data_IF_269583618538
#
_entry.id   IF_269583618538
#
_cell.length_a   1.000
_cell.length_b   1.000
_cell.length_c   1.000
_cell.angle_alpha   90.00
_cell.angle_beta   90.00
_cell.angle_gamma   90.00
#
_symmetry.space_group_name_H-M   'P 1'
#
loop_
_entity.id
_entity.type
_entity.pdbx_description
1 polymer ?
#
# COMPACT_ATOMS: atom_id res chain seq x y z
N UNK A 1 8.27 24.11 11.88
CA UNK A 1 9.17 22.59 12.41
C UNK A 1 10.13 22.39 11.49
N UNK A 2 11.41 22.55 11.30
CA UNK A 2 12.47 22.16 10.21
C UNK A 2 12.17 20.41 10.66
N UNK A 3 11.97 19.77 9.26
CA UNK A 3 12.18 18.89 9.08
C UNK A 3 13.52 18.02 9.16
N UNK A 4 13.96 17.58 9.79
CA UNK A 4 15.29 16.76 10.14
C UNK A 4 15.70 16.23 8.81
N UNK A 5 15.10 15.86 7.70
CA UNK A 5 15.04 15.11 6.93
C UNK A 5 15.79 16.35 5.65
N UNK A 6 16.55 16.43 5.32
CA UNK A 6 16.96 17.52 3.86
C UNK A 6 16.34 16.88 2.83
N UNK A 7 15.73 17.32 1.63
CA UNK A 7 15.82 16.66 0.18
C UNK A 7 17.28 15.80 0.14
N UNK A 8 18.47 16.89 -0.07
CA UNK A 8 20.00 16.70 -0.28
C UNK A 8 20.36 15.16 0.39
N UNK A 9 20.10 15.33 1.87
CA UNK A 9 20.43 13.74 2.27
C UNK A 9 19.46 12.37 1.96
N UNK A 10 18.24 13.01 1.51
CA UNK A 10 17.52 11.93 0.82
C UNK A 10 18.02 11.07 -0.47
N UNK A 11 18.49 12.14 -1.37
CA UNK A 11 19.31 11.96 -2.22
C UNK A 11 20.73 11.30 -2.51
N UNK A 12 20.74 11.76 -1.39
CA UNK A 12 22.35 10.91 -1.35
C UNK A 12 22.09 8.90 -0.61
N UNK A 13 21.26 9.18 0.25
CA UNK A 13 21.07 8.09 0.33
C UNK A 13 20.83 6.48 -0.47
N UNK A 14 19.84 7.64 -1.50
CA UNK A 14 19.18 6.71 -2.68
C UNK A 14 20.33 6.41 -3.19
N UNK A 15 21.15 7.13 -3.68
CA UNK A 15 22.45 6.95 -4.56
C UNK A 15 23.69 6.11 -3.90
N UNK A 16 23.58 5.88 -2.29
CA UNK A 16 24.05 4.84 -1.71
C UNK A 16 23.71 3.71 -2.08
N UNK A 17 22.34 3.39 -1.92
CA UNK A 17 21.67 2.63 -1.76
C UNK A 17 21.75 1.76 -3.03
N UNK A 18 22.07 2.36 -4.61
CA UNK A 18 21.86 2.13 -5.72
C UNK A 18 23.06 1.64 -5.69
N UNK A 19 24.28 2.30 -5.36
CA UNK A 19 25.71 1.64 -5.75
C UNK A 19 25.90 0.58 -4.85
N UNK A 20 25.37 0.06 -3.66
CA UNK A 20 25.30 -1.12 -3.57
C UNK A 20 24.74 -2.52 -4.12
N UNK A 21 23.67 -1.88 -5.03
CA UNK A 21 22.73 -2.99 -5.82
C UNK A 21 22.88 -3.60 -6.07
N UNK A 22 22.66 -5.11 -6.42
CA UNK A 22 22.85 -6.18 -6.95
C UNK A 22 22.19 -6.30 -8.08
N UNK A 23 21.98 -6.19 -9.46
CA UNK A 23 21.15 -7.19 -10.69
C UNK A 23 20.35 -7.86 -9.94
N UNK A 24 19.08 -8.08 -10.01
CA UNK A 24 18.05 -9.53 -10.17
C UNK A 24 17.52 -9.91 -10.96
N UNK A 25 17.13 -10.90 -11.30
CA UNK A 25 16.03 -11.54 -12.16
C UNK A 25 14.21 -11.12 -12.17
N UNK A 26 13.99 -9.81 -11.34
CA UNK A 26 12.97 -8.91 -11.00
C UNK A 26 13.13 -7.91 -10.71
N UNK A 27 12.14 -6.55 -10.81
CA UNK A 27 11.91 -5.73 -10.62
C UNK A 27 12.34 -5.25 -9.06
N UNK A 28 12.81 -4.49 -8.02
CA UNK A 28 13.52 -4.78 -6.82
C UNK A 28 12.12 -3.27 -6.55
N UNK A 29 11.36 -3.91 -5.39
CA UNK A 29 10.68 -2.43 -5.41
C UNK A 29 12.02 -1.71 -3.67
N UNK A 30 11.52 -0.23 -3.95
CA UNK A 30 12.78 0.23 -2.43
C UNK A 30 11.95 0.57 -1.99
N UNK A 31 12.01 0.18 -0.77
CA UNK A 31 10.90 0.26 0.74
C UNK A 31 12.00 1.76 1.83
N UNK A 32 11.34 1.95 2.16
CA UNK A 32 11.26 2.78 3.25
C UNK A 32 10.60 2.01 4.88
N UNK A 33 11.11 2.19 5.53
CA UNK A 33 11.89 1.47 6.60
C UNK A 33 11.66 2.22 8.11
N UNK A 34 10.40 2.35 8.64
CA UNK A 34 10.52 3.45 10.31
C UNK A 34 10.37 2.82 11.16
N UNK A 35 10.79 2.66 12.42
CA UNK A 35 10.72 2.73 13.41
C UNK A 35 10.37 3.88 14.47
N UNK A 36 9.68 3.48 15.34
CA UNK A 36 8.97 4.06 16.32
C UNK A 36 9.56 4.66 17.44
N UNK A 37 9.53 5.24 18.43
CA UNK A 37 9.77 5.12 19.85
C UNK A 37 8.88 5.93 20.44
N UNK A 38 8.66 5.87 21.74
CA UNK A 38 7.63 6.21 22.91
C UNK A 38 5.99 6.25 22.03
N UNK A 39 6.23 4.75 21.32
CA UNK A 39 4.31 4.58 21.04
C UNK A 39 4.70 2.81 21.03
N UNK A 40 3.05 2.62 22.23
CA UNK A 40 2.99 1.58 22.70
C UNK A 40 1.71 1.14 21.70
N UNK A 41 1.98 -0.04 21.21
CA UNK A 41 1.09 -0.45 20.26
C UNK A 41 -0.14 -1.10 21.17
N UNK A 42 0.31 -1.91 22.12
CA UNK A 42 -1.44 -2.30 23.18
C UNK A 42 -2.00 -1.19 23.68
N UNK A 43 -1.04 -0.17 24.20
CA UNK A 43 -2.09 1.37 24.75
C UNK A 43 -2.27 1.98 24.20
N UNK A 44 -1.38 2.90 23.61
CA UNK A 44 -2.00 3.74 21.89
C UNK A 44 -2.73 3.40 20.78
N UNK A 45 -3.62 4.76 21.28
CA UNK A 45 -4.61 4.34 19.87
C UNK A 45 -3.74 3.93 18.57
N UNK A 46 -4.28 2.82 17.89
CA UNK A 46 -3.52 2.54 16.61
C UNK A 46 -4.04 3.47 15.31
N UNK A 47 -3.40 3.98 14.61
CA UNK A 47 -3.50 4.35 13.82
C UNK A 47 -3.45 3.88 12.15
N UNK A 48 -4.07 4.09 11.33
CA UNK A 48 -4.21 3.55 9.87
C UNK A 48 -4.26 4.74 8.72
N UNK A 49 -3.74 5.59 7.97
CA UNK A 49 -3.90 5.96 6.79
C UNK A 49 -3.20 5.87 5.17
N UNK A 50 -3.64 6.15 5.13
CA UNK A 50 -3.30 6.10 3.30
C UNK A 50 -3.20 7.25 2.92
N UNK A 51 -1.92 7.32 1.96
CA UNK A 51 -1.65 8.97 0.76
C UNK A 51 -1.37 8.05 -0.18
N UNK A 52 -1.46 9.33 -1.72
CA UNK A 52 -1.34 9.00 -2.54
C UNK A 52 -0.29 9.51 -3.01
N UNK A 53 1.01 9.26 -3.64
CA UNK A 53 2.35 9.49 -4.34
C UNK A 53 1.88 9.92 -5.86
N UNK A 54 2.87 10.84 -5.61
CA UNK A 54 2.98 11.50 -6.95
C UNK A 54 3.27 10.27 -7.86
N UNK A 55 4.31 9.21 -7.73
CA UNK A 55 4.97 8.79 -8.78
C UNK A 55 4.38 7.20 -8.31
N UNK A 56 4.00 6.42 -9.19
CA UNK A 56 3.56 4.76 -9.05
C UNK A 56 4.59 3.88 -8.30
N UNK A 57 4.48 3.50 -6.97
CA UNK A 57 5.70 3.21 -6.84
C UNK A 57 5.70 1.27 -6.85
N UNK A 58 4.42 0.74 -7.40
CA UNK A 58 4.00 -0.82 -7.72
C UNK A 58 3.26 -0.68 -9.27
N UNK A 59 4.27 -0.45 -10.50
CA UNK A 59 3.13 -0.56 -11.66
C UNK A 59 2.53 -2.32 -11.56
N UNK A 60 2.90 -3.33 -11.21
CA UNK A 60 2.86 -4.46 -11.66
C UNK A 60 1.85 -4.54 -9.92
N UNK A 61 0.43 -4.18 -9.91
CA UNK A 61 -0.48 -4.72 -8.15
C UNK A 61 -1.02 -5.34 -9.33
N UNK A 62 -1.35 -6.56 -8.74
CA UNK A 62 -2.24 -7.44 -8.67
C UNK A 62 -4.43 -7.03 -7.85
N UNK A 63 -4.91 -6.25 -8.49
CA UNK A 63 -5.78 -5.80 -8.11
C UNK A 63 -7.03 -6.97 -8.20
N UNK A 64 -8.16 -7.41 -7.45
CA UNK A 64 -9.30 -7.74 -7.48
C UNK A 64 -10.53 -6.71 -7.60
N UNK A 65 -11.30 -6.80 -8.28
CA UNK A 65 -12.27 -5.31 -8.47
C UNK A 65 -13.92 -6.32 -7.96
N UNK A 66 -14.25 -6.50 -7.00
CA UNK A 66 -15.76 -6.87 -6.82
C UNK A 66 -16.66 -5.79 -7.59
N UNK A 67 -17.36 -5.94 -8.46
CA UNK A 67 -17.97 -5.25 -9.34
C UNK A 67 -19.90 -5.73 -9.81
N UNK A 68 -20.62 -4.85 -9.22
CA UNK A 68 -21.85 -4.51 -9.57
C UNK A 68 -21.73 -5.39 -11.38
N UNK A 69 -23.00 -5.79 -11.92
CA UNK A 69 -23.07 -5.63 -13.97
C UNK A 69 -22.28 -4.21 -14.41
N UNK A 70 -23.06 -3.14 -13.75
CA UNK A 70 -23.05 -2.01 -14.69
C UNK A 70 -21.10 -1.44 -14.46
N UNK A 71 -20.75 -1.43 -13.26
CA UNK A 71 -18.92 -1.39 -12.89
C UNK A 71 -18.07 -2.45 -13.56
N UNK A 72 -18.52 -3.96 -14.09
CA UNK A 72 -18.10 -4.74 -14.70
C UNK A 72 -18.11 -4.97 -16.01
N UNK A 73 -18.96 -3.94 -16.40
CA UNK A 73 -18.90 -3.78 -18.20
C UNK A 73 -17.81 -2.43 -18.20
N UNK A 74 -17.98 -1.93 -17.37
CA UNK A 74 -16.71 -0.16 -17.38
C UNK A 74 -15.55 -1.03 -17.21
N UNK A 75 -15.06 -1.99 -15.99
CA UNK A 75 -13.71 -2.65 -16.17
C UNK A 75 -13.63 -3.18 -17.10
N UNK A 76 -14.35 -3.86 -17.58
CA UNK A 76 -13.53 -5.14 -19.09
C UNK A 76 -13.68 -4.01 -20.16
N UNK A 77 -14.55 -3.14 -20.67
CA UNK A 77 -14.19 -1.97 -21.76
C UNK A 77 -12.95 -1.20 -21.38
N UNK A 78 -12.35 -0.98 -20.28
CA UNK A 78 -11.21 -0.34 -20.07
C UNK A 78 -10.03 -0.75 -19.95
N UNK A 79 -10.69 -2.59 -20.14
CA UNK A 79 -8.84 -3.66 -20.47
C UNK A 79 -7.81 -3.34 -19.75
N UNK A 80 -7.98 -3.43 -18.06
CA UNK A 80 -7.22 -3.17 -17.12
C UNK A 80 -6.84 -4.17 -17.25
N UNK A 81 -5.28 -3.98 -16.84
CA UNK A 81 -3.62 -4.92 -16.70
C UNK A 81 -3.72 -5.01 -15.31
N UNK A 82 -3.49 -6.25 -14.88
CA UNK A 82 -3.50 -6.60 -13.70
C UNK A 82 -5.30 -6.63 -12.74
N UNK A 83 -5.98 -6.23 -13.37
CA UNK A 83 -7.21 -6.43 -12.90
C UNK A 83 -8.20 -7.70 -13.15
N UNK A 84 -8.31 -8.38 -12.14
CA UNK A 84 -9.80 -9.48 -12.08
C UNK A 84 -10.90 -8.98 -11.60
N UNK A 85 -11.72 -8.86 -12.35
CA UNK A 85 -13.02 -8.82 -12.00
C UNK A 85 -13.81 -9.97 -11.78
N UNK A 86 -14.71 -9.57 -10.06
CA UNK A 86 -14.98 -10.71 -9.94
C UNK A 86 -16.60 -10.41 -9.46
N UNK A 87 -17.71 -11.39 -9.68
CA UNK A 87 -19.25 -10.88 -9.43
C UNK A 87 -19.56 -11.42 -7.27
N UNK A 88 -20.64 -11.04 -7.17
CA UNK A 88 -20.74 -11.37 -5.97
C UNK A 88 -21.30 -13.00 -5.87
N UNK A 89 -21.59 -13.34 -7.30
CA UNK A 89 -21.84 -15.10 -7.14
C UNK A 89 -20.61 -15.92 -6.68
N UNK A 90 -19.69 -15.45 -7.07
CA UNK A 90 -18.43 -15.98 -7.55
C UNK A 90 -17.75 -16.07 -6.49
N UNK A 91 -18.34 -15.17 -5.13
CA UNK A 91 -17.73 -15.19 -4.14
C UNK A 91 -18.81 -15.79 -3.43
N UNK A 92 -20.21 -16.47 -3.63
CA UNK A 92 -21.04 -17.52 -2.78
C UNK A 92 -20.38 -18.58 -3.00
N UNK A 93 -19.57 -18.88 -3.94
CA UNK A 93 -19.32 -20.09 -4.33
C UNK A 93 -18.22 -20.73 -3.14
N UNK A 94 -17.76 -19.77 -2.41
CA UNK A 94 -16.41 -19.93 -1.51
C UNK A 94 -17.46 -20.56 0.18
N UNK A 95 -18.60 -20.57 0.38
CA UNK A 95 -19.76 -20.85 1.25
C UNK A 95 -18.76 -20.90 2.18
N UNK A 96 -18.10 -19.54 2.51
CA UNK A 96 -17.79 -19.35 3.83
C UNK A 96 -16.45 -20.76 4.47
N UNK A 97 -15.93 -20.82 3.64
CA UNK A 97 -14.76 -21.60 3.62
C UNK A 97 -13.51 -20.56 4.12
N UNK A 98 -13.40 -20.55 5.40
CA UNK A 98 -12.15 -19.53 6.14
C UNK A 98 -10.79 -20.02 4.85
N UNK A 99 -10.51 -20.85 4.61
CA UNK A 99 -9.10 -21.62 3.47
C UNK A 99 -8.91 -21.06 2.40
N UNK A 100 -10.31 -21.97 1.91
CA UNK A 100 -10.54 -21.05 0.62
C UNK A 100 -10.75 -19.77 0.50
N UNK A 101 -10.91 -18.69 1.42
CA UNK A 101 -11.24 -17.39 0.85
C UNK A 101 -9.54 -16.63 1.36
N UNK A 102 -9.07 -17.53 2.32
CA UNK A 102 -8.02 -16.90 2.50
C UNK A 102 -6.63 -17.12 1.30
N UNK A 103 -6.94 -18.38 0.82
CA UNK A 103 -6.30 -18.52 -0.42
C UNK A 103 -6.45 -17.89 -1.56
N UNK A 104 -7.70 -17.38 -1.79
CA UNK A 104 -8.19 -16.67 -2.82
C UNK A 104 -7.59 -15.13 -2.52
N UNK A 105 -7.46 -14.55 -1.07
CA UNK A 105 -7.47 -13.11 -0.72
C UNK A 105 -6.01 -12.93 -1.10
N UNK A 106 -5.14 -13.97 -0.97
CA UNK A 106 -3.80 -13.66 -0.89
C UNK A 106 -3.41 -13.82 -2.51
N UNK A 107 -4.20 -14.22 -3.16
CA UNK A 107 -3.52 -13.92 -4.77
C UNK A 107 -3.29 -12.54 -5.01
N UNK A 108 -3.83 -11.30 -4.30
CA UNK A 108 -4.07 -10.22 -4.88
C UNK A 108 -3.98 -9.08 -3.67
N UNK A 109 -3.01 -7.88 -4.24
CA UNK A 109 -2.75 -7.16 -3.55
C UNK A 109 -3.79 -5.85 -2.74
N UNK A 110 -4.50 -6.13 -2.97
CA UNK A 110 -5.63 -4.63 -3.19
C UNK A 110 -7.10 -5.54 -3.66
N UNK A 111 -7.88 -5.50 -2.68
CA UNK A 111 -9.37 -5.73 -3.44
C UNK A 111 -10.16 -4.37 -3.06
N UNK A 112 -10.84 -4.09 -4.60
CA UNK A 112 -12.02 -3.29 -4.30
C UNK A 112 -12.97 -3.56 -4.51
N UNK A 113 -14.04 -2.75 -4.16
CA UNK A 113 -15.48 -3.34 -3.88
C UNK A 113 -16.94 -2.23 -4.12
N UNK A 114 -17.79 -2.57 -5.20
CA UNK A 114 -18.84 -0.98 -5.30
C UNK A 114 -19.46 -0.81 -3.97
N UNK A 115 -19.53 -0.09 -3.76
CA UNK A 115 -20.00 0.78 -2.32
C UNK A 115 -21.46 0.15 -2.05
N UNK A 116 -21.94 -0.63 -2.70
CA UNK A 116 -23.16 -1.62 -3.04
C UNK A 116 -23.26 -2.53 -1.91
N UNK A 117 -21.91 -2.83 -3.14
CA UNK A 117 -21.31 -4.73 -2.09
C UNK A 117 -20.78 -4.72 -0.85
N UNK A 118 -20.07 -3.35 -0.51
CA UNK A 118 -18.77 -3.74 0.72
C UNK A 118 -19.51 -4.14 1.63
N UNK A 119 -20.94 -3.69 1.59
CA UNK A 119 -21.93 -4.08 2.99
C UNK A 119 -22.09 -5.32 3.08
N UNK A 120 -22.23 -6.05 1.96
CA UNK A 120 -22.59 -7.58 1.82
C UNK A 120 -21.59 -8.43 1.50
N UNK A 121 -20.44 -7.71 1.58
CA UNK A 121 -19.05 -9.20 1.32
C UNK A 121 -19.07 -9.47 2.75
N UNK A 122 -19.01 -8.97 3.85
CA UNK A 122 -18.67 -9.94 5.57
C UNK A 122 -19.92 -10.31 5.30
N UNK A 123 -21.35 -10.52 5.41
CA UNK A 123 -21.99 -11.26 5.26
C UNK A 123 -21.89 -12.84 4.59
N UNK A 124 -21.29 -12.77 3.32
CA UNK A 124 -21.07 -13.62 2.04
C UNK A 124 -19.89 -14.74 3.07
N UNK A 125 -18.75 -13.80 2.94
CA UNK A 125 -17.30 -14.40 3.36
C UNK A 125 -17.04 -14.46 4.65
N UNK A 126 -17.92 -13.94 5.96
CA UNK A 126 -17.66 -13.80 6.72
C UNK A 126 -16.38 -12.25 7.22
N UNK A 127 -15.63 -12.62 8.61
CA UNK A 127 -14.69 -11.85 9.09
C UNK A 127 -13.32 -12.25 8.40
N UNK A 128 -13.26 -12.98 7.56
CA UNK A 128 -12.26 -13.55 7.21
C UNK A 128 -11.03 -12.68 6.54
N UNK A 129 -11.35 -12.06 5.56
CA UNK A 129 -11.02 -10.52 4.76
C UNK A 129 -10.76 -9.47 6.03
N UNK A 130 -11.48 -9.41 7.25
CA UNK A 130 -11.33 -8.45 8.07
C UNK A 130 -9.77 -8.70 8.65
N UNK A 131 -9.15 -10.03 9.07
CA UNK A 131 -8.60 -10.61 10.12
C UNK A 131 -7.42 -10.66 9.33
N UNK A 132 -7.78 -11.16 8.04
CA UNK A 132 -6.16 -10.40 7.38
C UNK A 132 -5.54 -9.57 6.81
N UNK A 133 -6.32 -8.24 7.06
CA UNK A 133 -6.19 -7.08 6.96
C UNK A 133 -6.54 -6.32 5.45
N UNK A 134 -7.04 -7.14 4.30
CA UNK A 134 -7.75 -7.01 3.04
C UNK A 134 -8.87 -6.60 2.89
N UNK A 135 -9.66 -5.70 3.67
CA UNK A 135 -10.91 -5.78 3.45
C UNK A 135 -11.19 -4.79 2.36
N UNK A 136 -12.12 -4.61 1.36
CA UNK A 136 -12.15 -4.05 0.09
C UNK A 136 -12.31 -2.48 0.03
N UNK A 137 -11.60 -1.34 -0.66
CA UNK A 137 -11.61 -0.41 -0.25
C UNK A 137 -12.63 -0.12 -1.30
N UNK A 138 -14.03 1.02 -1.07
CA UNK A 138 -15.25 1.70 -1.82
C UNK A 138 -14.92 2.08 -3.38
N UNK A 139 -15.90 1.95 -3.93
CA UNK A 139 -15.57 2.39 -4.69
C UNK A 139 -16.99 2.88 -5.66
N UNK A 140 -17.36 4.34 -5.39
CA UNK A 140 -18.22 5.13 -5.42
C UNK A 140 -19.03 4.95 -6.81
N UNK A 141 -20.45 5.19 -7.50
CA UNK A 141 -20.89 5.08 -8.79
C UNK A 141 -20.53 5.91 -9.22
N UNK A 142 -19.87 7.13 -8.93
CA UNK A 142 -19.81 8.55 -10.15
C UNK A 142 -18.44 8.44 -10.01
N UNK A 143 -17.37 7.79 -9.63
CA UNK A 143 -15.81 7.67 -9.36
C UNK A 143 -16.01 6.80 -10.98
N UNK A 144 -14.83 7.17 -11.60
CA UNK A 144 -14.19 6.19 -12.81
C UNK A 144 -13.72 4.75 -12.80
N UNK A 145 -14.12 3.94 -13.19
CA UNK A 145 -12.99 3.06 -12.60
C UNK A 145 -11.80 2.89 -12.92
N UNK A 146 -11.58 3.31 -13.69
CA UNK A 146 -9.91 3.66 -14.52
C UNK A 146 -9.10 4.20 -13.68
N UNK A 147 -9.41 5.58 -13.63
CA UNK A 147 -9.04 6.38 -12.07
C UNK A 147 -8.68 5.96 -10.42
N UNK A 148 -9.74 5.23 -10.03
CA UNK A 148 -9.46 4.73 -9.05
C UNK A 148 -8.38 3.51 -8.60
N UNK A 149 -8.42 3.09 -10.02
CA UNK A 149 -7.19 1.95 -9.88
C UNK A 149 -5.80 2.38 -10.01
N UNK A 150 -5.52 3.54 -10.97
CA UNK A 150 -4.52 4.48 -10.86
C UNK A 150 -4.05 5.14 -9.56
N UNK A 151 -5.08 5.73 -9.09
CA UNK A 151 -4.70 5.84 -7.50
C UNK A 151 -4.40 4.82 -6.03
N UNK A 152 -5.32 3.86 -6.24
CA UNK A 152 -4.89 2.74 -5.74
C UNK A 152 -3.61 2.52 -6.07
N UNK A 153 -2.88 1.98 -7.24
CA UNK A 153 -1.34 2.07 -7.64
C UNK A 153 -0.98 2.96 -7.27
N UNK A 154 -1.02 4.31 -7.07
CA UNK A 154 -0.36 5.44 -6.56
C UNK A 154 -0.28 5.09 -5.02
N UNK A 155 -1.43 4.81 -4.47
CA UNK A 155 -1.60 4.64 -3.16
C UNK A 155 -0.41 4.02 -2.07
N UNK A 156 -0.38 4.42 -0.75
CA UNK A 156 0.46 3.66 0.04
C UNK A 156 0.02 3.73 1.45
N UNK A 157 -0.34 2.85 1.84
CA UNK A 157 -1.01 2.43 3.90
C UNK A 157 -0.20 2.29 4.55
N UNK A 158 -0.08 3.42 5.13
CA UNK A 158 0.86 3.71 6.87
C UNK A 158 -0.41 2.66 7.55
N UNK A 159 0.00 1.85 8.53
CA UNK A 159 -0.61 1.24 9.29
C UNK A 159 -0.09 0.65 10.65
N UNK A 160 -0.51 1.06 11.52
CA UNK A 160 0.25 0.80 13.38
C UNK A 160 -0.73 -0.93 13.46
N UNK A 161 0.48 -1.81 13.49
CA UNK A 161 -0.28 -3.01 13.76
C UNK A 161 0.24 -3.72 15.22
N UNK A 162 1.32 -5.10 15.27
CA UNK A 162 1.41 -5.56 16.90
C UNK A 162 2.82 -4.55 17.28
N UNK A 163 3.85 -4.16 16.23
CA UNK A 163 4.84 -3.92 16.12
C UNK A 163 4.85 -1.93 15.46
N UNK A 164 6.15 -2.03 16.39
CA UNK A 164 6.30 -0.42 16.06
C UNK A 164 7.08 -0.18 14.86
N UNK A 165 7.58 -1.15 14.47
CA UNK A 165 8.37 -0.97 13.09
C UNK A 165 7.61 -0.71 11.82
N UNK A 166 7.58 -0.06 10.68
CA UNK A 166 6.38 0.42 9.93
C UNK A 166 7.32 -0.13 8.83
N UNK A 167 6.63 -0.37 7.62
CA UNK A 167 7.48 -0.56 6.16
C UNK A 167 6.17 -0.14 4.92
N UNK A 168 6.83 0.71 3.80
CA UNK A 168 6.08 1.20 2.91
C UNK A 168 7.04 1.23 1.71
N UNK A 169 6.25 1.22 0.78
CA UNK A 169 7.17 0.91 -0.45
C UNK A 169 6.67 2.52 -1.23
N UNK A 170 8.00 2.77 -1.50
CA UNK A 170 8.25 4.08 -2.21
C UNK A 170 9.23 4.70 -2.92
N UNK A 171 8.93 3.32 -4.03
CA UNK A 171 9.46 3.47 -5.44
C UNK A 171 9.87 1.83 -5.69
N UNK A 172 9.89 1.29 -7.25
CA UNK A 172 10.95 0.73 -7.82
C UNK A 172 12.31 1.28 -8.18
N UNK A 173 13.10 -0.02 -8.84
CA UNK A 173 14.39 0.08 -9.05
C UNK A 173 14.46 0.94 -10.73
N UNK A 174 13.33 1.16 -11.24
CA UNK A 174 13.40 1.19 -12.39
C UNK A 174 13.13 3.54 -12.98
N UNK A 175 12.87 3.66 -11.69
CA UNK A 175 11.84 4.64 -11.21
C UNK A 175 13.43 5.57 -11.17
N UNK A 176 13.78 6.92 -11.17
CA UNK A 176 14.37 7.99 -11.31
C UNK A 176 14.75 8.42 -9.90
N UNK A 177 15.77 8.80 -9.64
CA UNK A 177 16.04 8.69 -7.63
C UNK A 177 15.40 10.61 -7.73
N UNK A 178 14.84 11.20 -7.89
CA UNK A 178 14.42 12.60 -7.95
C UNK A 178 12.83 11.75 -7.62
N UNK A 179 11.91 10.43 -8.28
CA UNK A 179 10.76 10.32 -7.93
C UNK A 179 11.04 9.80 -6.83
N UNK A 180 11.87 9.01 -6.84
CA UNK A 180 12.03 8.16 -5.49
C UNK A 180 11.93 9.20 -4.60
N UNK A 181 13.02 10.05 -4.48
CA UNK A 181 12.84 11.02 -3.22
C UNK A 181 11.55 11.49 -2.87
N UNK A 182 11.31 12.06 -3.71
CA UNK A 182 9.76 12.73 -3.76
C UNK A 182 8.59 12.12 -3.29
N UNK A 183 8.64 10.76 -3.35
CA UNK A 183 7.65 9.96 -2.94
C UNK A 183 8.04 9.45 -1.35
N UNK A 184 8.89 9.36 -1.12
CA UNK A 184 9.65 9.39 0.14
C UNK A 184 9.76 10.23 0.90
N UNK A 185 9.79 11.63 0.86
CA UNK A 185 9.48 12.93 1.06
C UNK A 185 8.06 12.64 2.03
N UNK A 186 7.05 12.86 0.96
CA UNK A 186 5.41 12.80 1.34
C UNK A 186 5.39 12.08 1.64
N UNK A 187 5.69 10.35 1.62
CA UNK A 187 5.18 9.66 2.21
C UNK A 187 5.45 9.64 4.08
N UNK A 188 6.77 10.04 4.37
CA UNK A 188 7.63 10.46 5.53
C UNK A 188 6.73 11.66 6.44
N UNK A 189 6.22 12.38 5.59
CA UNK A 189 5.63 13.76 6.23
C UNK A 189 4.33 13.32 6.45
N UNK A 190 3.42 12.72 5.53
CA UNK A 190 2.32 12.25 6.05
C UNK A 190 2.60 11.47 7.11
N UNK A 191 3.24 10.11 7.15
CA UNK A 191 3.52 9.72 8.67
C UNK A 191 3.67 10.60 9.73
N UNK A 192 4.75 11.48 9.99
CA UNK A 192 4.39 12.56 10.69
C UNK A 192 3.26 12.93 10.81
N UNK A 193 2.44 13.57 10.02
CA UNK A 193 1.27 14.13 10.62
C UNK A 193 0.12 13.08 11.40
N UNK A 194 0.44 11.51 11.37
CA UNK A 194 -0.44 10.53 12.12
C UNK A 194 0.05 9.93 13.09
N UNK A 195 1.02 10.79 13.40
CA UNK A 195 2.02 10.64 14.85
C UNK A 195 1.51 11.39 15.79
N UNK A 196 1.26 10.86 16.97
CA UNK A 196 0.64 12.28 18.53
C UNK A 196 1.84 13.21 18.15
N UNK A 197 2.73 12.77 18.45
CA UNK A 197 4.24 14.21 18.52
C UNK A 197 4.98 14.09 17.58
N UNK A 198 4.43 14.02 16.32
CA UNK A 198 5.06 14.34 14.88
C UNK A 198 6.53 13.35 14.81
N UNK A 199 7.32 14.20 14.36
CA UNK A 199 8.88 13.79 14.24
C UNK A 199 9.94 13.19 15.58
N UNK A 200 9.45 13.88 16.47
CA UNK A 200 10.08 13.24 18.14
C UNK A 200 9.42 11.76 18.00
N UNK A 201 8.06 11.37 17.62
CA UNK A 201 8.08 9.62 17.56
C UNK A 201 9.00 9.00 17.01
N UNK A 202 9.85 9.44 15.85
CA UNK A 202 10.67 8.90 14.79
C UNK A 202 11.90 8.57 15.33
N UNK A 203 11.91 7.24 15.16
CA UNK A 203 13.67 6.70 15.94
C UNK A 203 14.24 6.53 14.91
N UNK A 204 14.09 5.88 13.85
CA UNK A 204 15.08 5.97 12.85
C UNK A 204 14.01 5.76 11.38
N UNK A 205 15.17 6.07 10.50
CA UNK A 205 14.49 6.18 8.86
C UNK A 205 15.23 4.99 8.21
N UNK A 206 15.14 3.84 7.37
CA UNK A 206 15.88 3.28 6.55
C UNK A 206 15.60 3.11 5.20
N UNK A 207 15.98 3.39 3.76
CA UNK A 207 16.03 3.41 3.01
C UNK A 207 16.86 1.88 2.08
N UNK A 208 15.86 1.38 1.57
CA UNK A 208 16.88 -0.48 1.24
C UNK A 208 15.94 -0.87 -0.64
N UNK A 209 16.48 -1.34 -0.99
CA UNK A 209 16.21 -2.39 -1.95
C UNK A 209 15.51 -3.53 -1.24
N UNK A 210 14.59 -4.13 -2.33
CA UNK A 210 13.94 -5.86 -1.27
C UNK A 210 15.26 -6.64 -0.66
N UNK A 211 16.07 -6.71 -1.85
CA UNK A 211 17.36 -7.29 -1.58
C UNK A 211 18.87 -6.42 -0.86
N UNK A 212 18.66 -5.37 -1.21
CA UNK A 212 19.54 -5.10 -0.99
C UNK A 212 20.32 -4.75 0.42
N UNK A 213 21.01 -4.00 1.27
CA UNK A 213 21.21 -3.24 2.17
C UNK A 213 20.85 -2.05 2.44
N UNK A 214 20.39 -1.81 4.14
CA UNK A 214 19.58 -0.61 4.30
C UNK A 214 20.73 0.63 4.18
N UNK A 215 20.32 1.41 4.05
CA UNK A 215 20.88 2.74 4.22
C UNK A 215 20.21 3.77 5.15
N UNK A 216 20.53 3.84 6.05
CA UNK A 216 19.99 5.21 7.30
C UNK A 216 20.28 6.12 6.38
N UNK A 217 18.78 7.24 6.83
CA UNK A 217 18.51 8.59 6.50
C UNK A 217 18.55 9.23 7.98
N UNK A 218 18.00 8.50 8.53
CA UNK A 218 17.51 9.45 10.49
C UNK A 218 18.30 7.99 11.28
#
# INVERSE_FOLDING_TARGET
>A
MSSKITNALVLDCIKRMRAGAKKRGFTQTVELQVALKDYDPQKDKRFAGTVILPNVPRPKLKICFIADEKHSDEAKAANLVDVDVVNMDFLKKFNKDKKLIKKWAKKYSVLLATDSLVKKIPLTLGPVLNRIGMFPAPVTKNDPVAKKIDDVRASVKWQLKKVTNLNVAAGNELMEDEQIRQNTVMALNFLASLLKKGWHNVKSIHIKETMGKSVRVL
#
